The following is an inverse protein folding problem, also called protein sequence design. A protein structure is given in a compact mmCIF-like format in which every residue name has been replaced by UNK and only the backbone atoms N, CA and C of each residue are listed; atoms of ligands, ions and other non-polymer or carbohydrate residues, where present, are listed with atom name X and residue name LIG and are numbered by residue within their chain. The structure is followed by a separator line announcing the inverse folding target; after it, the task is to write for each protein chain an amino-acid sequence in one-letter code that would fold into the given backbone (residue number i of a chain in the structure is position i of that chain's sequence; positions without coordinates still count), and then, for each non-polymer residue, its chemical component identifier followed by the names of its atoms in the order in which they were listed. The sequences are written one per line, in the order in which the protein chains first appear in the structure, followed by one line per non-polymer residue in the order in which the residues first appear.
data_IF_802372668812
#
_entry.id   IF_802372668812
#
_cell.length_a   1.000
_cell.length_b   1.000
_cell.length_c   1.000
_cell.angle_alpha   90.00
_cell.angle_beta   90.00
_cell.angle_gamma   90.00
#
_symmetry.space_group_name_H-M   'P 1'
#
loop_
_entity.id
_entity.type
_entity.pdbx_description
1 polymer ?
#
# COMPACT_ATOMS: atom_id res chain seq x y z
N UNK A 1 15.14 8.96 11.36
CA UNK A 1 14.70 7.96 12.84
C UNK A 1 15.72 6.75 12.68
N UNK A 2 15.79 6.28 14.27
CA UNK A 2 17.09 5.53 14.50
C UNK A 2 16.52 4.00 14.21
N UNK A 3 17.98 3.01 13.96
CA UNK A 3 17.42 1.29 13.85
C UNK A 3 16.22 0.70 14.72
N UNK A 4 16.15 1.36 15.67
CA UNK A 4 15.08 0.88 16.73
C UNK A 4 14.02 1.42 16.77
N UNK A 5 13.89 2.43 16.41
CA UNK A 5 12.46 3.20 16.00
C UNK A 5 11.99 2.54 14.58
N UNK A 6 12.83 2.19 13.60
CA UNK A 6 12.15 1.59 12.53
C UNK A 6 11.71 -0.33 12.65
N UNK A 7 12.81 -0.77 13.25
CA UNK A 7 12.11 -1.95 14.44
C UNK A 7 11.11 -2.24 15.25
N UNK A 8 10.68 -1.12 16.12
CA UNK A 8 9.39 -0.96 16.49
C UNK A 8 8.22 -0.47 15.52
N UNK A 9 8.15 0.42 14.65
CA UNK A 9 7.32 0.02 13.82
C UNK A 9 6.51 -1.42 12.43
N UNK A 10 7.33 -1.90 13.05
CA UNK A 10 7.16 -3.59 12.32
C UNK A 10 6.79 -4.17 13.24
N UNK A 11 6.47 -3.62 14.30
CA UNK A 11 5.75 -4.76 15.35
C UNK A 11 4.14 -4.19 15.35
N UNK A 12 3.17 -4.97 15.15
CA UNK A 12 1.92 -4.90 15.31
C UNK A 12 1.52 -3.97 16.65
N UNK A 13 1.69 -4.92 18.07
CA UNK A 13 0.99 -4.16 19.07
C UNK A 13 1.73 -3.11 19.49
N UNK A 14 2.99 -2.61 18.89
CA UNK A 14 3.59 -1.04 18.64
C UNK A 14 2.46 -0.40 18.43
N UNK A 15 1.96 -0.31 16.76
CA UNK A 15 1.07 0.12 16.21
C UNK A 15 0.29 0.27 16.85
N UNK A 16 -0.83 -0.43 17.05
CA UNK A 16 -1.96 -0.98 17.60
C UNK A 16 -1.97 0.09 18.94
N UNK A 17 -0.58 -0.44 20.19
CA UNK A 17 -0.84 1.16 20.96
C UNK A 17 -0.73 2.04 20.40
N UNK A 18 0.01 2.50 19.68
CA UNK A 18 -0.33 4.26 19.38
C UNK A 18 -1.07 4.53 18.93
N UNK A 19 -2.20 3.63 17.63
CA UNK A 19 -3.26 4.17 17.30
C UNK A 19 -4.20 4.01 18.78
N UNK A 20 -4.48 3.12 19.69
CA UNK A 20 -5.13 3.41 20.71
C UNK A 20 -5.08 4.87 21.49
N UNK A 21 -3.55 5.23 21.34
CA UNK A 21 -3.48 6.48 22.48
C UNK A 21 -3.64 7.95 21.84
N UNK A 22 -4.14 7.59 20.36
CA UNK A 22 -4.42 9.03 19.52
C UNK A 22 -6.25 9.56 19.76
N UNK A 23 -6.50 9.40 21.16
CA UNK A 23 -7.96 9.24 21.45
C UNK A 23 -9.01 10.37 20.81
N UNK A 24 -8.98 10.21 19.66
CA UNK A 24 -9.53 11.30 18.25
C UNK A 24 -9.34 13.02 18.95
N UNK A 25 -8.33 13.10 19.69
CA UNK A 25 -8.25 14.55 19.63
C UNK A 25 -6.92 14.93 18.97
N UNK A 26 -6.24 14.13 18.84
CA UNK A 26 -4.71 14.23 17.75
C UNK A 26 -5.14 14.25 16.30
N UNK A 27 -4.62 15.52 15.67
CA UNK A 27 -4.49 15.49 14.41
C UNK A 27 -4.69 14.30 13.87
N UNK A 28 -5.32 13.41 12.69
CA UNK A 28 -4.92 12.69 11.80
C UNK A 28 -3.79 12.53 11.07
N UNK A 29 -2.91 11.54 11.79
CA UNK A 29 -1.43 11.08 11.33
C UNK A 29 -1.42 10.79 9.58
N UNK A 30 -1.59 11.40 8.53
CA UNK A 30 -1.10 10.94 7.13
C UNK A 30 0.48 10.92 7.14
N UNK A 31 0.59 9.70 7.10
CA UNK A 31 1.73 9.28 6.45
C UNK A 31 2.42 9.76 5.44
N UNK A 32 3.65 9.53 5.34
CA UNK A 32 4.34 10.23 3.64
C UNK A 32 3.48 11.41 2.99
N UNK A 33 2.63 11.41 2.46
CA UNK A 33 1.40 12.56 1.66
C UNK A 33 0.08 12.47 1.49
N UNK A 34 -0.26 13.21 2.27
CA UNK A 34 -1.75 14.13 1.90
C UNK A 34 -2.46 13.08 0.64
N UNK A 35 -3.75 12.95 0.50
CA UNK A 35 -4.68 12.59 -0.61
C UNK A 35 -4.41 13.49 -1.62
N UNK A 36 -4.45 14.76 -1.38
CA UNK A 36 -4.24 16.18 -2.35
C UNK A 36 -2.94 15.95 -2.75
N UNK A 37 -1.83 15.46 -2.08
CA UNK A 37 -0.85 15.49 -2.97
C UNK A 37 -0.12 14.09 -4.08
N UNK A 38 -1.60 13.31 -3.55
CA UNK A 38 -1.01 11.80 -4.48
C UNK A 38 -2.18 11.93 -5.06
N UNK A 39 -2.81 12.87 -5.14
CA UNK A 39 -3.91 13.27 -6.49
C UNK A 39 -3.98 12.90 -7.86
N UNK A 40 -2.35 13.87 -8.28
CA UNK A 40 -2.20 13.37 -9.81
C UNK A 40 -1.64 11.79 -9.83
N UNK A 41 -0.69 11.09 -9.06
CA UNK A 41 -0.58 9.50 -9.42
C UNK A 41 -1.42 8.94 -9.15
N UNK A 42 -2.87 9.19 -8.08
CA UNK A 42 -4.18 8.39 -8.24
C UNK A 42 -5.07 8.61 -9.22
N UNK A 43 -5.10 10.01 -9.43
CA UNK A 43 -5.90 10.27 -11.16
C UNK A 43 -6.12 9.36 -12.24
N UNK A 44 -4.21 9.70 -12.65
CA UNK A 44 -3.84 9.02 -14.12
C UNK A 44 -3.81 7.27 -13.36
N UNK A 45 -3.48 6.66 -12.61
CA UNK A 45 -3.78 5.70 -12.51
C UNK A 45 -4.88 4.40 -11.84
N UNK A 46 -5.56 5.54 -11.23
CA UNK A 46 -6.71 4.68 -10.24
C UNK A 46 -8.12 5.57 -11.02
N UNK A 47 -8.28 6.97 -10.67
CA UNK A 47 -9.34 7.57 -10.68
C UNK A 47 -9.69 8.14 -12.35
N UNK A 48 -9.18 8.12 -12.99
CA UNK A 48 -9.30 8.55 -13.94
C UNK A 48 -9.42 7.48 -15.61
N UNK A 49 -8.49 6.42 -14.63
CA UNK A 49 -8.10 4.68 -15.65
C UNK A 49 -9.34 4.01 -15.96
N UNK A 50 -9.48 4.16 -17.37
CA UNK A 50 -10.61 3.08 -17.89
C UNK A 50 -10.37 1.61 -17.02
N UNK A 51 -11.37 1.40 -16.41
CA UNK A 51 -11.92 0.16 -15.62
C UNK A 51 -11.30 0.00 -13.84
N UNK A 52 -11.21 1.05 -13.64
CA UNK A 52 -10.70 1.39 -12.55
C UNK A 52 -11.42 2.65 -11.79
N UNK A 53 -12.05 3.68 -12.98
CA UNK A 53 -12.51 4.52 -12.23
C UNK A 53 -13.71 4.20 -11.11
N UNK A 54 -14.56 5.11 -11.13
CA UNK A 54 -15.62 4.75 -9.59
C UNK A 54 -16.60 4.34 -10.27
N UNK A 55 -16.96 4.68 -11.77
CA UNK A 55 -18.02 4.44 -12.73
C UNK A 55 -17.68 2.72 -13.16
N UNK A 56 -16.42 1.93 -12.74
CA UNK A 56 -15.87 0.87 -13.74
C UNK A 56 -16.34 -0.27 -12.25
N UNK A 57 -16.77 0.20 -10.91
CA UNK A 57 -16.85 -0.20 -9.68
C UNK A 57 -15.68 -0.97 -9.38
N UNK A 58 -14.26 -1.12 -9.74
CA UNK A 58 -13.05 -1.56 -9.12
C UNK A 58 -13.69 -2.24 -7.53
N UNK A 59 -12.92 -3.37 -7.57
CA UNK A 59 -12.63 -3.64 -6.45
C UNK A 59 -11.02 -3.21 -5.76
N UNK A 60 -11.16 -2.33 -4.80
CA UNK A 60 -9.60 -1.70 -4.04
C UNK A 60 -9.55 -2.03 -2.71
N UNK A 61 -8.36 -3.23 -2.91
CA UNK A 61 -7.85 -3.54 -1.76
C UNK A 61 -7.12 -2.42 -1.01
N UNK A 62 -7.21 -1.28 0.20
CA UNK A 62 -6.17 -0.78 0.78
C UNK A 62 -5.55 -0.87 1.68
N UNK A 63 -4.03 -1.61 1.72
CA UNK A 63 -3.35 -2.45 2.46
C UNK A 63 -2.60 -2.02 3.87
N UNK A 64 -3.08 -1.83 4.93
CA UNK A 64 -2.66 -1.33 6.48
C UNK A 64 -3.77 -0.03 6.25
N UNK A 65 -4.61 0.25 6.16
CA UNK A 65 -4.87 1.80 6.28
C UNK A 65 -4.49 2.80 7.43
N UNK A 66 -4.59 2.07 8.80
CA UNK A 66 -4.39 2.93 9.93
C UNK A 66 -5.29 3.69 10.23
N UNK A 67 -4.83 4.95 10.33
CA UNK A 67 -6.07 6.17 10.19
C UNK A 67 -5.89 7.43 9.14
N UNK A 68 -5.39 7.06 7.52
CA UNK A 68 -5.68 6.99 6.47
C UNK A 68 -6.77 7.75 6.34
N UNK A 69 -6.90 9.06 5.67
CA UNK A 69 -8.28 9.81 4.94
C UNK A 69 -8.54 8.72 3.45
N UNK A 70 -7.58 8.13 2.96
CA UNK A 70 -7.87 7.78 1.40
C UNK A 70 -8.80 6.77 2.12
N UNK A 71 -9.23 6.01 1.99
CA UNK A 71 -10.46 5.09 1.79
C UNK A 71 -11.57 5.82 2.14
N UNK A 72 -11.54 6.78 2.84
CA UNK A 72 -13.41 8.00 3.09
C UNK A 72 -12.73 8.89 1.63
N UNK A 73 -11.96 9.27 1.75
CA UNK A 73 -11.67 10.06 0.11
C UNK A 73 -12.10 9.35 -1.34
N UNK A 74 -11.89 8.19 -1.46
CA UNK A 74 -12.11 7.08 -2.14
C UNK A 74 -13.77 7.06 -2.52
N UNK A 75 -14.13 6.79 -1.01
CA UNK A 75 -15.37 6.16 -0.90
C UNK A 75 -16.62 7.73 -1.25
N UNK A 76 -16.20 8.83 -0.88
CA UNK A 76 -16.70 10.52 -1.14
C UNK A 76 -16.70 10.35 -2.54
N UNK A 77 -15.92 9.81 -3.66
CA UNK A 77 -15.44 10.14 -4.93
C UNK A 77 -16.67 8.61 -5.96
N UNK A 78 -16.95 7.74 -5.10
CA UNK A 78 -18.31 6.99 -5.51
C UNK A 78 -17.33 5.41 -5.65
N UNK A 79 -15.99 5.27 -5.27
CA UNK A 79 -15.37 3.74 -4.80
C UNK A 79 -16.49 3.06 -3.81
N UNK A 80 -16.51 2.01 -4.37
CA UNK A 80 -17.48 1.28 -3.26
C UNK A 80 -17.13 -0.21 -2.89
N UNK A 81 -17.21 -0.67 -1.51
CA UNK A 81 -16.96 -1.86 -1.43
C UNK A 81 -18.04 -2.38 -0.70
N UNK A 82 -18.64 -3.57 -1.11
CA UNK A 82 -19.96 -4.18 -1.41
C UNK A 82 -20.43 -4.50 0.32
N UNK A 83 -19.22 -4.08 1.33
CA UNK A 83 -19.65 -5.14 3.06
C UNK A 83 -19.67 -3.92 4.02
N UNK A 84 -20.18 -2.93 3.93
CA UNK A 84 -19.64 -1.87 5.26
C UNK A 84 -21.17 -1.37 5.81
N UNK A 85 -21.33 -0.63 6.54
CA UNK A 85 -22.47 -0.10 7.62
C UNK A 85 -22.12 2.01 6.96
N UNK A 86 -20.89 2.02 6.82
CA UNK A 86 -20.01 3.56 5.80
C UNK A 86 -20.32 3.19 4.10
N UNK A 87 -20.96 3.70 4.04
CA UNK A 87 -21.47 3.25 2.92
C UNK A 87 -19.93 3.21 1.22
N UNK A 88 -19.77 1.93 1.08
CA UNK A 88 -18.61 1.45 0.20
C UNK A 88 -17.18 1.01 0.97
N UNK A 89 -16.92 0.55 2.29
CA UNK A 89 -15.67 0.39 3.02
C UNK A 89 -16.08 -0.79 3.48
N UNK A 90 -15.25 -2.08 3.65
CA UNK A 90 -14.94 -3.21 4.53
C UNK A 90 -13.84 -3.09 5.50
N UNK A 91 -13.99 -3.24 6.72
CA UNK A 91 -12.55 -3.08 7.34
C UNK A 91 -12.46 -4.44 8.03
N UNK A 92 -11.57 -5.01 7.66
CA UNK A 92 -10.84 -6.38 7.82
C UNK A 92 -9.56 -6.21 8.58
N UNK A 93 -9.73 -6.59 10.11
CA UNK A 93 -8.01 -6.94 10.90
C UNK A 93 -7.66 -8.38 10.18
N UNK A 94 -6.49 -8.02 9.39
CA UNK A 94 -6.01 -9.12 8.66
C UNK A 94 -4.43 -9.25 8.44
N UNK A 95 -3.81 -10.51 8.84
CA UNK A 95 -2.26 -10.22 8.42
C UNK A 95 -2.17 -10.23 6.97
N UNK A 96 -1.72 -8.83 6.15
CA UNK A 96 -1.10 -8.69 4.74
C UNK A 96 -0.24 -9.60 4.56
N UNK A 97 -0.05 -10.43 5.30
CA UNK A 97 1.24 -11.32 4.69
C UNK A 97 0.61 -12.63 4.36
N UNK A 98 -0.81 -12.64 5.23
CA UNK A 98 -1.39 -13.95 4.65
C UNK A 98 -2.82 -13.83 4.81
N UNK A 99 -4.10 -13.20 3.55
CA UNK A 99 -4.81 -12.69 3.77
C UNK A 99 -6.14 -13.35 3.24
N UNK A 100 -6.50 -14.73 3.75
CA UNK A 100 -7.50 -15.94 3.51
C UNK A 100 -9.10 -15.70 3.30
N UNK A 101 -8.96 -14.62 3.85
CA UNK A 101 -10.64 -14.11 3.62
C UNK A 101 -10.75 -12.98 2.09
N UNK A 102 -9.43 -12.70 1.70
CA UNK A 102 -9.74 -12.05 0.24
C UNK A 102 -9.17 -13.44 -0.90
N UNK A 103 -10.33 -13.38 -1.57
CA UNK A 103 -10.21 -14.47 -2.55
C UNK A 103 -9.11 -14.39 -3.71
N UNK A 104 -8.41 -15.21 -4.21
CA UNK A 104 -7.30 -15.01 -5.60
C UNK A 104 -8.10 -14.43 -6.39
N UNK A 105 -7.37 -13.67 -7.58
CA UNK A 105 -7.68 -13.08 -9.01
C UNK A 105 -9.01 -12.35 -8.35
N UNK A 106 -8.99 -11.58 -6.98
CA UNK A 106 -10.63 -10.88 -7.12
C UNK A 106 -10.17 -9.55 -6.82
N UNK A 107 -9.43 -8.83 -6.68
CA UNK A 107 -8.69 -7.64 -6.67
C UNK A 107 -8.51 -6.92 -8.00
N UNK A 108 -9.14 -5.82 -8.57
CA UNK A 108 -8.62 -5.02 -9.08
C UNK A 108 -7.33 -3.84 -8.88
N UNK A 109 -7.19 -3.14 -7.89
CA UNK A 109 -5.96 -2.18 -7.54
C UNK A 109 -5.91 -2.96 -6.03
N UNK A 110 -4.42 -2.96 -5.77
CA UNK A 110 -4.42 -3.06 -4.68
C UNK A 110 -3.48 -1.78 -3.98
N UNK A 111 -3.30 -1.32 -2.75
CA UNK A 111 -2.92 0.18 -2.78
C UNK A 111 -2.23 0.11 -1.70
N UNK A 112 -1.19 1.01 -1.48
CA UNK A 112 -0.02 0.32 0.05
C UNK A 112 0.27 1.88 0.03
N UNK A 113 0.49 2.66 1.20
CA UNK A 113 1.03 3.85 1.57
C UNK A 113 1.49 3.52 3.30
N UNK A 114 2.80 2.63 3.33
CA UNK A 114 3.85 3.19 4.43
C UNK A 114 3.68 1.47 4.91
N UNK A 115 2.26 0.42 4.92
CA UNK A 115 2.90 -0.69 5.23
C UNK A 115 3.72 -1.98 5.22
N UNK A 116 4.00 -1.52 3.91
CA UNK A 116 5.13 -2.38 3.25
C UNK A 116 6.64 -1.93 3.84
N UNK A 117 6.16 -0.63 4.22
CA UNK A 117 7.88 0.73 4.42
C UNK A 117 8.05 -0.14 6.26
N UNK A 118 7.02 -0.20 6.94
CA UNK A 118 7.29 -0.40 7.95
C UNK A 118 7.42 -1.63 8.89
N UNK A 119 7.34 -3.14 7.48
CA UNK A 119 8.30 -4.36 7.52
C UNK A 119 9.58 -4.43 7.16
N UNK A 120 10.25 -3.09 7.04
CA UNK A 120 11.38 -3.61 6.38
C UNK A 120 12.20 -2.45 7.46
N UNK A 121 13.09 -2.91 8.00
CA UNK A 121 14.14 -2.64 8.92
C UNK A 121 15.73 -2.79 8.82
N UNK A 122 16.31 -2.61 9.60
CA UNK A 122 17.77 -2.60 9.53
C UNK A 122 18.77 -2.03 8.06
N UNK A 123 19.97 -2.28 7.68
CA UNK A 123 20.57 -2.05 6.68
C UNK A 123 20.06 -2.44 5.65
N UNK A 124 19.93 -0.66 4.40
CA UNK A 124 18.70 -1.72 3.05
C UNK A 124 20.31 -2.04 2.23
N UNK A 125 21.33 -2.14 2.26
CA UNK A 125 21.86 -3.42 1.53
C UNK A 125 22.06 -4.34 1.62
N UNK A 126 22.10 -4.87 2.84
CA UNK A 126 21.51 -6.24 3.43
C UNK A 126 20.82 -6.61 4.42
N UNK A 127 19.34 -6.22 4.27
CA UNK A 127 18.55 -6.29 4.73
C UNK A 127 18.09 -7.97 5.45
N UNK A 128 17.97 -7.56 6.83
CA UNK A 128 17.10 -9.16 7.96
C UNK A 128 16.41 -9.98 7.16
N UNK A 129 17.53 -11.12 6.82
CA UNK A 129 16.16 -12.03 6.55
C UNK A 129 15.25 -12.28 6.58
N UNK A 130 14.52 -11.88 7.93
CA UNK A 130 13.45 -12.13 8.04
C UNK A 130 12.63 -10.66 7.44
N UNK A 131 13.20 -9.43 7.26
CA UNK A 131 12.65 -8.57 6.61
C UNK A 131 12.47 -9.16 4.95
N UNK A 132 13.44 -9.71 4.66
CA UNK A 132 13.00 -10.37 3.51
C UNK A 132 12.40 -11.33 2.94
N UNK A 133 11.44 -12.19 4.07
CA UNK A 133 10.93 -12.93 4.23
C UNK A 133 9.58 -12.75 4.38
N UNK A 134 9.45 -11.57 5.10
CA UNK A 134 8.07 -10.85 5.30
C UNK A 134 7.28 -10.40 4.19
N UNK A 135 8.48 -9.52 3.61
CA UNK A 135 8.48 -8.58 2.18
C UNK A 135 8.14 -10.01 0.88
N UNK A 136 8.56 -10.65 1.03
CA UNK A 136 8.58 -11.85 0.21
C UNK A 136 6.47 -12.50 0.56
N UNK A 137 6.24 -13.10 1.78
CA UNK A 137 5.16 -13.10 1.60
C UNK A 137 3.88 -12.09 1.46
N UNK A 138 4.13 -11.33 1.95
CA UNK A 138 3.07 -9.62 1.65
C UNK A 138 3.13 -9.47 0.31
N UNK A 139 4.07 -9.60 -0.57
CA UNK A 139 4.61 -9.54 -2.36
C UNK A 139 3.42 -10.80 -3.10
N UNK A 140 3.95 -11.66 -2.36
CA UNK A 140 2.96 -13.23 -2.64
C UNK A 140 0.99 -12.75 -2.67
N UNK A 141 0.98 -12.50 -1.54
CA UNK A 141 -0.52 -12.38 -1.25
C UNK A 141 -1.11 -11.16 -1.82
N UNK A 142 -0.58 -10.48 -2.28
CA UNK A 142 -1.09 -9.69 -3.13
C UNK A 142 -0.77 -9.79 -4.79
N UNK A 143 0.35 -10.21 -4.79
CA UNK A 143 -0.17 -10.88 -6.26
C UNK A 143 -1.02 -11.73 -6.73
N UNK A 144 -1.06 -13.00 -5.63
CA UNK A 144 -2.43 -13.77 -5.28
C UNK A 144 -3.74 -13.46 -5.47
N UNK A 145 -3.98 -11.97 -4.64
CA UNK A 145 -5.02 -11.15 -4.75
C UNK A 145 -5.68 -10.75 -5.60
N UNK A 146 -4.47 -9.97 -6.56
CA UNK A 146 -4.82 -9.52 -7.83
C UNK A 146 -5.66 -9.99 -8.97
N UNK A 147 -6.16 -9.68 -9.75
CA UNK A 147 -7.00 -10.24 -11.18
C UNK A 147 -5.74 -9.73 -11.59
N UNK A 148 -5.44 -11.01 -13.28
CA UNK A 148 -4.05 -10.90 -14.08
C UNK A 148 -3.70 -9.62 -14.83
N UNK A 149 -4.81 -8.46 -15.00
CA UNK A 149 -5.02 -7.05 -15.30
C UNK A 149 -4.81 -6.05 -14.17
N UNK A 150 -5.29 -6.34 -12.98
CA UNK A 150 -4.92 -5.92 -11.95
C UNK A 150 -3.76 -4.81 -11.79
N UNK A 151 -3.50 -3.97 -10.71
CA UNK A 151 -2.40 -3.00 -10.54
C UNK A 151 -2.39 -3.36 -8.72
N UNK A 152 -0.74 -3.10 -8.54
CA UNK A 152 -0.28 -2.54 -7.54
C UNK A 152 -0.18 -1.25 -7.28
N UNK A 153 -0.35 -0.11 -6.80
CA UNK A 153 -0.15 1.21 -6.63
C UNK A 153 0.83 1.51 -5.13
N UNK A 154 1.59 1.36 -5.18
CA UNK A 154 3.05 1.15 -4.03
C UNK A 154 3.41 2.74 -3.63
N UNK A 155 3.07 3.46 -2.42
CA UNK A 155 3.94 4.90 -2.03
C UNK A 155 4.96 4.60 -0.98
N UNK A 156 6.03 5.28 -1.12
CA UNK A 156 7.33 4.73 -0.09
C UNK A 156 7.94 5.91 -0.27
N UNK A 157 9.09 6.56 0.84
CA UNK A 157 9.91 7.45 0.70
C UNK A 157 11.22 6.46 0.80
N UNK A 158 11.47 5.32 0.77
CA UNK A 158 12.31 4.51 0.29
C UNK A 158 13.57 4.24 -1.48
N UNK A 159 14.67 4.75 -1.17
CA UNK A 159 15.20 5.15 -2.79
C UNK A 159 14.61 3.86 -3.57
N UNK A 160 14.71 4.54 -4.84
CA UNK A 160 14.19 2.80 -5.58
C UNK A 160 15.10 1.67 -6.00
N UNK A 161 16.44 2.21 -5.77
CA UNK A 161 18.01 1.28 -5.83
C UNK A 161 17.92 0.03 -4.48
N UNK A 162 17.13 0.74 -3.74
CA UNK A 162 17.36 -1.29 -2.53
C UNK A 162 15.28 -1.61 -2.80
N UNK A 163 14.47 -0.43 -3.05
CA UNK A 163 13.20 -1.64 -3.22
C UNK A 163 13.57 -2.02 -4.63
N UNK A 164 13.88 -2.07 -5.57
CA UNK A 164 14.21 -2.81 -6.68
C UNK A 164 14.55 -4.46 -5.90
N UNK A 165 15.34 -4.43 -5.33
CA UNK A 165 15.49 -5.69 -4.93
C UNK A 165 14.37 -6.68 -4.17
N UNK A 166 13.69 -5.89 -2.99
CA UNK A 166 12.96 -6.44 -2.33
C UNK A 166 11.37 -6.62 -2.77
N UNK A 167 11.08 -5.67 -3.89
CA UNK A 167 9.94 -5.77 -4.91
C UNK A 167 9.56 -6.90 -5.53
N UNK A 168 10.67 -7.16 -6.48
CA UNK A 168 10.74 -8.34 -7.39
C UNK A 168 11.56 -8.94 -7.33
N UNK A 169 12.41 -9.77 -6.53
CA UNK A 169 13.15 -10.86 -6.49
C UNK A 169 13.26 -11.80 -7.27
N UNK A 170 11.72 -12.46 -7.46
CA UNK A 170 11.41 -13.74 -8.22
C UNK A 170 10.98 -13.13 -9.54
N UNK A 171 11.61 -12.17 -10.05
CA UNK A 171 10.84 -11.40 -11.53
C UNK A 171 9.46 -11.74 -12.01
N UNK A 172 8.47 -11.57 -11.01
CA UNK A 172 6.78 -12.14 -11.23
C UNK A 172 5.92 -10.73 -11.78
N UNK A 173 6.98 -9.38 -11.39
CA UNK A 173 6.18 -8.38 -11.83
C UNK A 173 6.69 -7.18 -12.80
N UNK A 174 5.62 -6.61 -13.50
CA UNK A 174 6.66 -5.19 -14.43
C UNK A 174 6.30 -4.21 -13.03
N UNK A 175 7.04 -3.22 -13.33
CA UNK A 175 7.10 -2.00 -12.49
C UNK A 175 7.55 -0.85 -13.14
N UNK A 176 6.79 -0.07 -12.81
CA UNK A 176 6.90 1.74 -13.46
C UNK A 176 6.97 2.41 -12.20
N UNK A 177 7.93 3.70 -11.98
CA UNK A 177 8.09 4.62 -11.09
C UNK A 177 7.89 5.66 -11.15
N UNK A 178 7.45 6.27 -10.69
CA UNK A 178 7.56 7.84 -10.80
C UNK A 178 7.78 8.73 -9.33
N UNK A 179 8.64 9.76 -9.18
CA UNK A 179 8.65 10.40 -8.11
C UNK A 179 7.82 11.51 -8.17
N UNK A 180 7.38 11.49 -6.53
CA UNK A 180 6.29 11.93 -6.08
C UNK A 180 6.89 13.43 -5.54
N UNK A 181 7.33 14.74 -6.28
CA UNK A 181 8.23 15.60 -5.40
C UNK A 181 7.42 16.25 -5.93
N UNK A 182 7.19 17.74 -5.09
CA UNK A 182 6.79 18.57 -5.17
C UNK A 182 7.64 20.14 -4.74
N UNK A 183 9.14 19.14 -5.14
CA UNK A 183 10.30 20.18 -5.09
C UNK A 183 10.48 20.76 -3.39
N UNK A 184 10.05 19.99 -2.56
CA UNK A 184 10.61 20.22 -1.13
C UNK A 184 11.73 19.26 -0.64
N UNK A 185 11.87 18.94 0.50
CA UNK A 185 13.22 18.79 0.93
C UNK A 185 13.59 16.79 0.82
N UNK A 186 12.45 16.19 0.94
CA UNK A 186 12.38 15.12 0.47
C UNK A 186 11.20 14.24 -0.43
N UNK A 187 11.74 13.10 -1.71
CA UNK A 187 10.95 13.04 -2.51
C UNK A 187 9.97 11.75 -1.96
N UNK A 188 9.27 11.14 -2.44
CA UNK A 188 8.76 10.03 -2.85
C UNK A 188 8.35 9.49 -3.88
N UNK A 189 7.86 8.25 -3.71
CA UNK A 189 8.03 7.60 -4.97
C UNK A 189 6.58 6.39 -4.99
N UNK A 190 6.13 6.68 -6.30
CA UNK A 190 4.56 6.05 -6.42
C UNK A 190 4.90 5.03 -7.76
N UNK A 191 4.92 4.18 -7.12
CA UNK A 191 5.22 2.50 -7.98
C UNK A 191 3.77 1.87 -8.61
N UNK A 192 3.95 1.72 -10.05
CA UNK A 192 3.11 1.11 -10.48
C UNK A 192 2.84 -0.29 -11.02
N UNK A 193 2.43 -1.45 -10.48
CA UNK A 193 3.17 -2.76 -10.23
C UNK A 193 1.96 -3.64 -11.30
N UNK A 194 2.40 -4.39 -11.95
CA UNK A 194 1.60 -5.34 -12.82
C UNK A 194 2.05 -6.29 -12.66
N UNK A 195 1.48 -7.54 -12.80
CA UNK A 195 2.22 -9.06 -12.74
C UNK A 195 2.87 -8.88 -14.50
N UNK A 196 3.36 -9.61 -14.45
CA UNK A 196 4.56 -10.18 -15.26
C UNK A 196 3.21 -11.08 -16.28
N UNK A 197 3.49 -11.19 -17.45
CA UNK A 197 2.70 -11.81 -18.56
C UNK A 197 3.54 -13.26 -18.27
N UNK A 198 3.10 -14.21 -18.43
CA UNK A 198 3.84 -15.55 -18.52
C UNK A 198 4.35 -15.59 -19.68
N UNK A 199 5.62 -16.05 -19.82
CA UNK A 199 6.76 -16.65 -20.90
C UNK A 199 6.43 -17.53 -21.35
#
# INVERSE_FOLDING_TARGET
MTIKEDQQLSNSEYLDSRYVASNGDDPIHEWFRSFEHLQPFLGKNLLEQPGRAAQDNPKVLHLGSGDSVVPAELAGRGYKDQLCDIAGIEWKRVDVRDMPTVSTGSIDVAFDKGTLDAMIYGSPWSPPDEVKENTSRYLKEVHRALKDDGVFLYITFRQPHFMKLLLNPDNIWNMEMEVLGDGGTFDYYGYVIRKSKPQ
#
